data_IF_739550539365
#
_entry.id   IF_739550539365
#
_cell.length_a   1.000
_cell.length_b   1.000
_cell.length_c   1.000
_cell.angle_alpha   90.00
_cell.angle_beta   90.00
_cell.angle_gamma   90.00
#
_symmetry.space_group_name_H-M   'P 1'
#
loop_
_entity.id
_entity.type
_entity.pdbx_description
1 polymer ?
#
# COMPACT_ATOMS: atom_id res chain seq x y z
N UNK A 1 -23.56 11.87 -10.44
CA UNK A 1 -22.79 10.10 -9.81
C UNK A 1 -21.76 10.16 -10.41
N UNK A 2 -21.15 9.58 -9.29
CA UNK A 2 -19.44 9.18 -10.33
C UNK A 2 -19.69 7.52 -10.58
N UNK A 3 -19.01 6.47 -11.19
CA UNK A 3 -18.78 5.79 -11.31
C UNK A 3 -17.71 4.87 -10.48
N UNK A 4 -17.80 3.93 -10.33
CA UNK A 4 -16.31 2.90 -9.39
C UNK A 4 -15.37 3.53 -9.02
N UNK A 5 -14.86 3.98 -8.22
CA UNK A 5 -13.91 4.67 -7.71
C UNK A 5 -12.39 4.04 -8.59
N UNK A 6 -11.38 4.68 -8.84
CA UNK A 6 -10.35 4.22 -9.50
C UNK A 6 -9.21 3.29 -8.45
N UNK A 7 -9.07 2.11 -8.98
CA UNK A 7 -7.74 1.06 -8.48
C UNK A 7 -6.85 1.74 -7.72
N UNK A 8 -6.39 1.25 -6.62
CA UNK A 8 -5.64 1.62 -6.11
C UNK A 8 -4.86 0.28 -5.68
N UNK A 9 -3.53 0.22 -5.99
CA UNK A 9 -2.84 -0.81 -5.67
C UNK A 9 -2.60 -1.39 -4.75
N UNK A 10 -2.89 -2.45 -3.86
CA UNK A 10 -2.99 -3.37 -2.58
C UNK A 10 -3.89 -2.26 -1.63
N UNK A 11 -5.09 -2.05 -2.18
CA UNK A 11 -5.92 -1.28 -1.77
C UNK A 11 -7.43 -1.93 -1.66
N UNK A 12 -8.19 -1.55 -0.76
CA UNK A 12 -9.73 -2.03 -0.72
C UNK A 12 -10.73 -1.21 -0.51
N UNK A 13 -11.97 -1.20 -0.77
CA UNK A 13 -12.75 0.24 -0.70
C UNK A 13 -13.85 -0.41 0.14
N UNK A 14 -14.23 0.30 0.82
CA UNK A 14 -14.92 0.03 2.58
C UNK A 14 -16.55 0.10 2.22
N UNK A 15 -16.87 0.43 0.42
CA UNK A 15 -18.30 0.69 0.48
C UNK A 15 -18.09 0.29 -1.87
N UNK A 16 -18.50 -1.13 -2.01
CA UNK A 16 -18.65 -1.17 -3.06
C UNK A 16 -19.52 -0.86 -3.92
N UNK A 17 -19.62 -0.27 -4.70
CA UNK A 17 -21.47 0.16 -5.35
C UNK A 17 -20.78 0.13 -7.07
N UNK A 18 -22.08 0.26 -7.88
CA UNK A 18 -21.83 0.53 -9.19
C UNK A 18 -21.84 1.60 -9.55
N UNK A 19 -22.62 2.59 -8.56
CA UNK A 19 -22.69 4.10 -8.88
C UNK A 19 -22.81 4.81 -7.84
N UNK A 20 -22.47 6.17 -7.74
CA UNK A 20 -22.14 6.63 -6.13
C UNK A 20 -22.49 8.12 -6.38
N UNK A 21 -23.66 8.48 -5.50
CA UNK A 21 -24.21 9.65 -5.65
C UNK A 21 -23.27 11.18 -5.14
N UNK A 22 -23.27 12.18 -5.72
CA UNK A 22 -22.38 13.31 -5.31
C UNK A 22 -22.11 13.88 -4.28
N UNK A 23 -20.85 13.74 -3.26
CA UNK A 23 -20.81 14.55 -1.82
C UNK A 23 -20.65 12.89 -1.14
N UNK A 24 -20.99 11.71 -2.02
CA UNK A 24 -20.38 10.27 -1.50
C UNK A 24 -19.09 10.06 -1.16
N UNK A 25 -18.82 9.64 0.13
CA UNK A 25 -17.20 9.38 0.06
C UNK A 25 -16.87 7.87 0.50
N UNK A 26 -15.82 7.78 -0.44
CA UNK A 26 -15.28 6.09 0.14
C UNK A 26 -13.95 6.11 0.85
N UNK A 27 -14.18 5.36 1.60
CA UNK A 27 -12.43 4.80 2.17
C UNK A 27 -11.28 4.04 1.53
N UNK A 28 -10.55 4.27 0.92
CA UNK A 28 -9.59 3.03 0.84
C UNK A 28 -8.57 2.52 2.17
N UNK A 29 -8.71 1.10 1.85
CA UNK A 29 -7.73 0.70 2.90
C UNK A 29 -6.86 -0.17 2.74
N UNK A 30 -5.17 -0.12 2.77
CA UNK A 30 -4.42 -0.84 2.45
C UNK A 30 -4.77 -2.01 3.03
N UNK A 31 -4.09 -3.12 2.33
CA UNK A 31 -3.95 -4.55 2.61
C UNK A 31 -3.21 -4.93 3.61
N UNK A 32 -3.30 -5.92 4.63
CA UNK A 32 -2.19 -6.51 5.64
C UNK A 32 -0.93 -6.57 4.85
N UNK A 33 0.27 -5.98 5.71
CA UNK A 33 1.59 -5.57 4.82
C UNK A 33 2.06 -4.83 3.84
N UNK A 34 0.61 -3.89 3.82
CA UNK A 34 0.96 -2.37 2.89
C UNK A 34 0.75 -1.60 4.10
N UNK A 35 0.99 -0.05 3.78
CA UNK A 35 1.02 1.32 4.79
C UNK A 35 0.87 2.43 3.58
N UNK A 36 -0.14 3.02 3.79
CA UNK A 36 -0.97 4.23 3.22
C UNK A 36 0.84 5.25 2.87
N UNK A 37 0.74 5.75 1.79
CA UNK A 37 1.54 7.03 1.83
C UNK A 37 1.13 7.84 2.19
N UNK A 38 1.21 9.42 2.43
CA UNK A 38 1.24 10.55 2.79
C UNK A 38 0.02 11.31 2.16
N UNK A 39 -1.07 10.27 1.32
CA UNK A 39 -2.09 10.52 0.70
C UNK A 39 -3.52 10.07 0.97
N UNK A 40 -4.43 11.23 0.88
CA UNK A 40 -5.85 10.85 1.38
C UNK A 40 -6.55 9.57 1.32
N UNK A 41 -6.87 9.23 2.20
CA UNK A 41 -7.72 7.59 2.45
C UNK A 41 -8.99 8.10 1.81
N UNK A 42 -9.65 9.28 2.31
CA UNK A 42 -10.99 9.35 1.62
C UNK A 42 -11.15 9.68 0.32
N UNK A 43 -12.02 9.44 -0.62
CA UNK A 43 -11.73 9.88 -1.72
C UNK A 43 -13.57 10.49 -1.81
N UNK A 44 -13.80 11.43 -2.25
CA UNK A 44 -15.11 12.58 -2.53
C UNK A 44 -15.73 12.21 -4.08
N UNK A 45 -17.09 11.99 -4.09
CA UNK A 45 -17.78 12.00 -5.25
C UNK A 45 -17.55 13.79 -5.59
N UNK A 46 -17.19 14.15 -6.78
CA UNK A 46 -17.62 15.64 -6.98
C UNK A 46 -18.95 15.94 -7.65
N UNK A 47 -18.95 17.08 -7.69
CA UNK A 47 -20.43 17.34 -8.03
C UNK A 47 -20.06 17.07 -9.94
N UNK A 48 -18.60 17.23 -10.39
CA UNK A 48 -18.57 16.81 -12.05
C UNK A 48 -19.02 15.42 -12.25
N UNK A 49 -18.97 14.55 -11.10
CA UNK A 49 -19.47 12.86 -11.69
C UNK A 49 -18.00 12.68 -11.96
N UNK A 50 -17.29 13.13 -11.09
CA UNK A 50 -15.50 12.59 -11.24
C UNK A 50 -15.33 12.29 -9.72
N UNK A 51 -14.36 11.48 -9.29
CA UNK A 51 -13.63 11.59 -7.71
C UNK A 51 -12.39 12.73 -7.72
N UNK A 52 -12.58 12.80 -6.42
CA UNK A 52 -11.55 14.04 -6.09
C UNK A 52 -10.10 13.21 -6.29
N UNK A 53 -9.48 14.29 -6.94
CA UNK A 53 -7.76 14.02 -6.97
C UNK A 53 -6.93 13.56 -5.82
N UNK A 54 -6.34 12.80 -6.07
CA UNK A 54 -5.58 11.60 -4.91
C UNK A 54 -4.15 11.32 -5.54
N UNK A 55 -3.42 11.09 -4.29
CA UNK A 55 -2.46 10.80 -4.45
C UNK A 55 -1.78 9.61 -3.44
N UNK A 56 -2.80 8.34 -3.11
CA UNK A 56 -2.74 7.54 -2.46
C UNK A 56 -2.12 6.70 -3.17
N UNK A 57 -1.39 5.78 -2.50
CA UNK A 57 -0.25 4.92 -3.05
C UNK A 57 -0.61 3.99 -1.97
N UNK A 58 -0.77 2.55 -1.67
CA UNK A 58 -0.15 1.45 -0.35
C UNK A 58 0.95 1.05 -0.82
N UNK A 59 1.89 1.08 -0.15
CA UNK A 59 3.42 0.91 -0.46
C UNK A 59 3.81 -0.54 0.57
N UNK A 60 4.78 -1.47 0.45
CA UNK A 60 4.79 -2.78 1.08
C UNK A 60 5.72 -1.61 2.39
N UNK A 61 5.44 -2.23 3.74
CA UNK A 61 5.70 -2.25 4.91
C UNK A 61 7.17 -2.57 4.78
N UNK A 62 8.16 -1.39 5.59
CA UNK A 62 9.82 -1.98 5.71
C UNK A 62 10.03 -2.53 6.73
N UNK A 63 10.84 -3.86 6.84
CA UNK A 63 11.93 -4.30 7.91
C UNK A 63 12.27 -3.28 8.22
N UNK A 64 12.68 -3.28 9.64
CA UNK A 64 14.07 -3.00 10.00
C UNK A 64 15.01 -3.73 9.57
N UNK A 65 16.25 -3.28 8.86
CA UNK A 65 17.16 -3.78 8.23
C UNK A 65 17.97 -4.81 10.25
N UNK A 66 18.25 -6.13 9.24
CA UNK A 66 19.37 -7.01 10.39
C UNK A 66 20.27 -6.26 10.67
N UNK A 67 20.90 -6.78 12.05
CA UNK A 67 22.28 -6.34 12.46
C UNK A 67 23.36 -6.23 11.23
N UNK A 68 24.65 -6.11 11.27
CA UNK A 68 25.59 -6.81 10.41
C UNK A 68 26.12 -8.16 10.79
N UNK A 69 26.22 -9.39 10.19
CA UNK A 69 27.14 -10.29 10.30
C UNK A 69 27.97 -10.48 10.28
N UNK A 70 28.78 -10.59 12.06
CA UNK A 70 30.17 -11.21 11.84
C UNK A 70 30.47 -12.59 11.56
N UNK A 71 31.78 -13.17 10.71
CA UNK A 71 32.10 -14.08 10.55
C UNK A 71 31.50 -14.85 9.52
N UNK A 72 30.47 -14.03 8.53
CA UNK A 72 29.19 -14.25 7.39
C UNK A 72 28.81 -13.29 6.81
N UNK A 73 28.02 -14.19 5.50
CA UNK A 73 27.31 -13.68 4.54
C UNK A 73 25.62 -12.92 4.53
N UNK A 74 24.83 -12.04 3.83
CA UNK A 74 23.44 -11.71 3.90
C UNK A 74 23.35 -11.81 2.81
N UNK A 75 22.30 -12.14 2.27
CA UNK A 75 21.63 -11.97 0.74
C UNK A 75 20.38 -11.57 1.00
N UNK A 76 20.17 -10.60 0.54
CA UNK A 76 18.67 -10.18 -0.23
C UNK A 76 18.85 -8.99 -1.19
N UNK A 77 17.28 -8.59 -1.41
CA UNK A 77 16.88 -7.85 -2.62
C UNK A 77 16.62 -6.40 -1.84
N UNK A 78 15.42 -6.26 -0.66
CA UNK A 78 14.94 -5.70 -0.15
C UNK A 78 14.82 -6.07 1.67
N UNK A 79 14.52 -5.10 2.14
CA UNK A 79 13.92 -5.84 3.50
C UNK A 79 12.18 -4.63 3.68
N UNK A 80 11.52 -5.44 2.74
CA UNK A 80 10.02 -5.07 3.02
C UNK A 80 9.01 -6.22 3.52
N UNK A 81 7.86 -6.18 3.27
CA UNK A 81 7.03 -6.98 3.46
C UNK A 81 7.16 -8.18 1.48
N UNK A 82 7.19 -9.40 2.44
CA UNK A 82 7.04 -10.33 1.67
C UNK A 82 8.79 -10.47 0.80
N UNK A 83 9.58 -9.96 1.47
CA UNK A 83 11.57 -10.12 0.85
C UNK A 83 11.53 -11.43 2.14
N UNK A 84 12.28 -12.40 1.41
CA UNK A 84 13.30 -13.16 1.62
C UNK A 84 14.79 -12.66 1.91
N UNK A 85 15.45 -12.84 3.22
CA UNK A 85 16.54 -12.79 3.94
C UNK A 85 17.41 -14.26 4.05
N UNK A 86 18.85 -14.36 3.43
CA UNK A 86 19.25 -15.23 3.54
C UNK A 86 20.59 -15.41 4.12
N UNK A 87 20.98 -16.27 5.33
CA UNK A 87 22.34 -15.80 5.95
C UNK A 87 22.97 -17.23 5.71
N UNK A 88 24.59 -16.96 6.01
CA UNK A 88 25.03 -17.75 5.57
C UNK A 88 26.38 -17.89 6.58
N UNK A 89 27.04 -18.56 7.15
CA UNK A 89 28.18 -18.27 7.94
C UNK A 89 29.57 -18.69 7.32
N UNK A 90 30.56 -17.94 7.31
CA UNK A 90 32.13 -18.62 7.20
C UNK A 90 32.42 -19.53 7.38
N UNK A 91 32.90 -20.20 6.97
CA UNK A 91 33.83 -21.13 7.28
C UNK A 91 34.87 -21.41 8.27
N UNK A 92 35.32 -22.18 8.86
CA UNK A 92 35.64 -22.13 10.49
C UNK A 92 37.39 -22.75 9.92
#
# INVERSE_FOLDING_TARGET
VCPRPPEVLFATINVDKKVYEVGEEVEYTCRPGFMPNSGQRKYTCLPSGKWAFNTLLCLPKRCPPPPPLQNGKMDFEEFQYQSTVTFSCDPG
#
